data_IF_546152841071
#
_entry.id   IF_546152841071
#
_cell.length_a   1.000
_cell.length_b   1.000
_cell.length_c   1.000
_cell.angle_alpha   90.00
_cell.angle_beta   90.00
_cell.angle_gamma   90.00
#
_symmetry.space_group_name_H-M   'P 1'
#
loop_
_entity.id
_entity.type
_entity.pdbx_description
1 polymer ?
#
# COMPACT_ATOMS: atom_id res chain seq x y z
N UNK A 1 19.43 -21.33 -9.08
CA UNK A 1 20.12 -20.69 -8.04
C UNK A 1 19.10 -21.02 -7.09
N UNK A 2 19.26 -20.87 -5.78
CA UNK A 2 18.59 -20.60 -4.32
C UNK A 2 18.86 -19.37 -3.89
N UNK A 3 16.94 -18.58 -3.96
CA UNK A 3 16.60 -17.36 -3.16
C UNK A 3 15.58 -17.75 -2.50
N UNK A 4 15.83 -17.05 -1.19
CA UNK A 4 15.55 -16.25 -0.16
C UNK A 4 14.39 -15.07 -0.04
N UNK A 5 13.19 -14.99 0.43
CA UNK A 5 12.37 -13.92 0.88
C UNK A 5 11.70 -13.83 1.70
N UNK A 6 12.58 -13.17 2.42
CA UNK A 6 12.15 -12.79 4.10
C UNK A 6 11.08 -11.32 4.09
N UNK A 7 10.06 -11.92 5.07
CA UNK A 7 8.91 -11.19 5.24
C UNK A 7 8.91 -10.88 6.64
N UNK A 8 8.46 -9.58 7.23
CA UNK A 8 8.18 -9.60 8.79
C UNK A 8 6.44 -9.87 9.51
N UNK A 9 5.97 -10.54 8.30
CA UNK A 9 4.78 -10.92 8.55
C UNK A 9 4.09 -11.94 8.42
N UNK A 10 2.96 -12.28 8.62
CA UNK A 10 2.04 -13.34 7.68
C UNK A 10 1.74 -13.36 5.72
N UNK A 11 1.81 -14.05 5.12
CA UNK A 11 1.63 -14.24 3.93
C UNK A 11 0.95 -13.48 3.65
N UNK A 12 -0.78 -13.57 4.06
CA UNK A 12 -2.24 -12.76 3.66
C UNK A 12 -1.53 -11.06 3.73
N UNK A 13 -0.74 -10.57 4.52
CA UNK A 13 -0.27 -9.16 4.93
C UNK A 13 0.65 -9.16 3.95
N UNK A 14 1.60 -9.73 2.86
CA UNK A 14 2.32 -9.47 2.06
C UNK A 14 2.08 -9.59 0.54
N UNK A 15 0.56 -9.27 -0.03
CA UNK A 15 0.46 -9.17 -1.40
C UNK A 15 1.49 -8.59 -2.50
N UNK A 16 2.25 -7.34 -2.06
CA UNK A 16 3.28 -7.09 -2.72
C UNK A 16 4.49 -7.74 -2.92
N UNK A 17 4.68 -9.17 -2.01
CA UNK A 17 6.00 -10.01 -2.40
C UNK A 17 5.51 -10.37 -3.83
N UNK A 18 4.40 -10.65 -4.44
CA UNK A 18 3.62 -11.09 -5.79
C UNK A 18 4.45 -9.99 -6.97
N UNK A 19 5.02 -9.34 -6.62
CA UNK A 19 5.63 -8.06 -7.91
C UNK A 19 7.25 -8.50 -7.88
N UNK A 20 7.50 -9.26 -7.41
CA UNK A 20 8.96 -9.92 -7.15
C UNK A 20 8.72 -11.52 -7.60
N UNK A 21 8.13 -12.18 -6.50
CA UNK A 21 7.81 -13.53 -6.95
C UNK A 21 7.82 -14.15 -8.15
N UNK A 22 7.00 -13.52 -9.07
CA UNK A 22 6.18 -13.37 -10.74
C UNK A 22 7.11 -13.31 -11.54
N UNK A 23 8.38 -12.71 -11.02
CA UNK A 23 9.59 -12.49 -11.37
C UNK A 23 10.51 -13.45 -11.61
N UNK A 24 10.23 -14.58 -10.97
CA UNK A 24 11.12 -15.76 -10.48
C UNK A 24 10.60 -16.97 -10.77
N UNK A 25 11.23 -17.53 -12.10
CA UNK A 25 11.07 -18.85 -12.39
C UNK A 25 11.24 -20.01 -11.10
N UNK A 26 9.70 -20.55 -10.58
CA UNK A 26 9.96 -21.07 -9.60
C UNK A 26 10.15 -22.98 -9.91
N UNK A 27 10.45 -23.50 -11.39
CA UNK A 27 10.65 -24.56 -11.95
C UNK A 27 12.03 -24.72 -11.99
N UNK A 28 12.78 -23.68 -12.07
CA UNK A 28 14.15 -23.42 -12.74
C UNK A 28 14.85 -23.22 -11.37
N UNK A 29 13.97 -22.23 -10.20
CA UNK A 29 15.02 -21.99 -8.88
C UNK A 29 14.11 -22.62 -7.71
N UNK A 30 14.61 -23.03 -6.53
CA UNK A 30 14.77 -23.22 -5.46
C UNK A 30 14.43 -22.07 -4.72
N UNK A 31 13.12 -21.57 -4.40
CA UNK A 31 12.60 -20.54 -3.45
C UNK A 31 12.19 -20.63 -2.33
N UNK A 32 12.56 -20.18 -1.69
CA UNK A 32 12.30 -19.85 0.15
C UNK A 32 11.36 -19.10 0.60
N UNK A 33 10.56 -18.87 1.20
CA UNK A 33 10.27 -17.88 2.14
C UNK A 33 9.78 -18.02 3.68
N UNK A 34 10.79 -16.82 4.35
CA UNK A 34 10.91 -16.64 5.81
C UNK A 34 10.45 -15.99 6.39
N UNK A 35 9.37 -16.46 7.36
CA UNK A 35 8.40 -15.30 7.78
C UNK A 35 7.42 -15.21 8.90
N UNK A 36 6.84 -13.97 9.11
CA UNK A 36 6.40 -14.11 10.90
C UNK A 36 4.94 -14.36 11.25
N UNK A 37 4.74 -15.30 11.45
CA UNK A 37 3.33 -16.13 11.96
C UNK A 37 3.05 -14.40 13.62
N UNK A 38 2.54 -13.50 13.96
CA UNK A 38 2.42 -12.72 14.35
C UNK A 38 1.14 -12.99 15.67
N UNK A 39 -0.23 -13.71 14.95
CA UNK A 39 -1.30 -13.82 15.40
C UNK A 39 -1.47 -14.78 15.25
N UNK A 40 -2.86 -15.49 16.25
CA UNK A 40 -3.48 -16.93 16.00
C UNK A 40 -4.49 -16.83 15.25
N UNK A 41 -4.94 -15.74 13.84
CA UNK A 41 -5.41 -15.38 12.62
C UNK A 41 -5.22 -16.20 11.72
N UNK A 42 -6.13 -17.00 11.08
CA UNK A 42 -5.53 -17.19 9.73
C UNK A 42 -4.48 -16.38 8.67
N UNK A 43 -4.34 -17.66 8.27
CA UNK A 43 -3.07 -16.81 7.08
C UNK A 43 -3.07 -17.42 5.79
N UNK A 44 -3.06 -16.99 4.54
CA UNK A 44 -3.19 -17.09 3.34
C UNK A 44 -1.64 -18.35 2.94
N UNK A 45 -2.18 -19.30 2.49
CA UNK A 45 -1.12 -20.51 1.81
C UNK A 45 0.05 -19.67 1.65
N UNK A 46 1.36 -20.77 1.58
CA UNK A 46 2.53 -20.27 0.96
C UNK A 46 2.37 -20.48 -0.62
N UNK A 47 2.72 -19.32 -1.32
CA UNK A 47 2.36 -19.72 -3.39
C UNK A 47 3.04 -20.80 -3.25
N UNK A 48 2.71 -21.72 -4.28
CA UNK A 48 2.90 -23.02 -5.13
C UNK A 48 4.54 -22.93 -5.46
N UNK A 49 5.20 -23.53 -5.16
CA UNK A 49 6.76 -23.87 -6.10
C UNK A 49 7.84 -22.99 -4.82
N UNK A 50 7.23 -22.44 -3.75
CA UNK A 50 8.00 -21.95 -2.90
C UNK A 50 7.92 -22.57 -1.61
N UNK A 51 8.82 -22.81 -1.03
CA UNK A 51 9.15 -23.25 0.55
C UNK A 51 8.96 -22.47 1.82
N UNK A 52 8.05 -22.86 2.48
CA UNK A 52 7.82 -21.59 3.62
C UNK A 52 8.57 -22.05 4.71
N UNK A 53 9.48 -21.14 5.68
CA UNK A 53 9.66 -21.01 7.10
C UNK A 53 9.20 -19.79 7.44
N UNK A 54 8.17 -20.29 8.68
CA UNK A 54 7.12 -19.66 9.55
C UNK A 54 7.92 -19.75 11.08
N UNK A 55 8.35 -18.48 11.34
CA UNK A 55 8.70 -18.48 12.87
C UNK A 55 6.87 -17.74 13.40
N UNK A 56 6.72 -18.68 14.15
CA UNK A 56 5.93 -18.80 15.40
C UNK A 56 5.63 -18.11 16.78
N UNK A 57 5.68 -16.67 16.85
CA UNK A 57 5.65 -15.85 17.44
C UNK A 57 4.39 -14.53 17.90
N UNK A 58 3.82 -14.57 18.98
CA UNK A 58 2.87 -14.11 18.89
C UNK A 58 2.93 -12.20 19.39
N UNK A 59 2.98 -11.43 18.67
CA UNK A 59 3.44 -10.14 18.97
C UNK A 59 2.02 -8.88 18.22
N UNK A 60 1.46 -8.09 19.06
CA UNK A 60 0.86 -7.01 18.61
C UNK A 60 1.52 -6.24 18.03
N UNK A 61 0.46 -5.70 16.87
CA UNK A 61 1.30 -4.42 16.19
C UNK A 61 0.44 -3.10 17.53
N UNK A 62 -0.39 -3.24 18.22
CA UNK A 62 -0.52 -2.13 19.32
C UNK A 62 0.19 -1.95 20.56
N UNK A 63 1.30 -2.43 20.33
CA UNK A 63 2.35 -2.46 21.58
C UNK A 63 3.60 -1.74 21.60
N UNK A 64 3.78 -0.85 22.44
CA UNK A 64 5.71 0.13 22.23
C UNK A 64 6.03 -0.39 21.75
N UNK A 65 7.27 0.06 20.66
CA UNK A 65 8.46 -0.05 20.56
C UNK A 65 9.69 -1.16 21.25
N UNK A 66 9.41 -0.62 22.27
CA UNK A 66 9.94 -1.24 23.22
C UNK A 66 9.97 -2.65 23.77
N UNK A 67 8.86 -3.09 23.55
CA UNK A 67 7.90 -4.17 24.13
C UNK A 67 8.33 -5.06 22.89
N UNK A 68 8.01 -4.66 21.65
CA UNK A 68 8.96 -5.06 19.97
C UNK A 68 9.93 -5.77 20.17
N UNK A 69 10.92 -5.03 20.55
CA UNK A 69 12.24 -5.33 20.37
C UNK A 69 12.98 -6.94 20.65
N UNK A 70 12.54 -7.11 21.90
CA UNK A 70 12.77 -8.77 22.25
C UNK A 70 11.88 -9.30 20.72
N UNK A 71 10.91 -9.76 19.98
CA UNK A 71 10.36 -10.49 19.17
C UNK A 71 11.01 -10.43 17.68
N UNK A 72 11.66 -8.91 17.68
CA UNK A 72 12.18 -8.70 16.27
C UNK A 72 13.30 -9.26 16.59
N UNK A 73 14.13 -9.30 17.71
CA UNK A 73 15.61 -9.54 18.07
C UNK A 73 15.13 -11.67 17.76
N UNK A 74 14.43 -12.05 18.65
CA UNK A 74 14.10 -13.76 18.25
C UNK A 74 13.84 -13.96 16.69
N UNK A 75 12.90 -13.31 15.97
CA UNK A 75 12.85 -13.47 14.37
C UNK A 75 14.48 -13.26 13.86
N UNK A 76 14.71 -12.39 14.35
CA UNK A 76 16.56 -12.09 13.16
C UNK A 76 17.31 -13.14 13.88
N UNK A 77 17.08 -14.16 15.05
CA UNK A 77 18.15 -15.16 15.04
C UNK A 77 17.36 -16.29 14.49
N UNK A 78 15.65 -16.65 14.56
CA UNK A 78 15.27 -17.62 13.61
C UNK A 78 15.68 -17.09 12.19
N UNK A 79 15.69 -15.63 11.60
CA UNK A 79 16.00 -16.19 10.16
C UNK A 79 17.33 -16.34 9.68
N UNK A 80 18.50 -15.80 10.92
CA UNK A 80 19.45 -15.89 10.63
C UNK A 80 19.93 -17.65 10.75
N UNK A 81 18.95 -18.35 11.49
CA UNK A 81 19.49 -19.60 11.50
C UNK A 81 18.94 -20.85 10.18
N UNK A 82 17.56 -20.22 9.63
CA UNK A 82 17.11 -20.59 8.69
C UNK A 82 18.10 -20.56 7.19
N UNK A 83 18.53 -19.05 7.01
CA UNK A 83 19.52 -18.58 6.19
C UNK A 83 21.06 -19.44 6.00
N UNK A 84 21.18 -19.35 7.19
CA UNK A 84 22.60 -20.73 6.96
C UNK A 84 22.47 -21.81 6.70
N UNK A 85 21.04 -22.78 6.91
CA UNK A 85 20.73 -23.97 6.58
C UNK A 85 20.19 -24.18 5.15
N UNK A 86 19.73 -23.18 4.46
CA UNK A 86 19.31 -22.64 2.99
C UNK A 86 20.58 -22.39 1.96
N UNK A 87 21.38 -21.85 2.84
CA UNK A 87 22.76 -21.27 2.45
C UNK A 87 22.36 -20.42 0.72
N UNK A 88 21.11 -19.44 0.86
CA UNK A 88 20.69 -19.03 -0.75
C UNK A 88 21.85 -17.97 -1.00
N UNK A 89 21.88 -18.11 -2.51
CA UNK A 89 22.59 -17.47 -3.58
C UNK A 89 22.02 -15.93 -3.38
N UNK A 90 20.85 -15.62 -3.59
CA UNK A 90 20.34 -14.33 -3.47
C UNK A 90 19.39 -14.54 -2.40
N UNK A 91 19.11 -12.96 -1.90
CA UNK A 91 17.82 -13.08 -1.09
C UNK A 91 17.11 -11.29 -1.53
N UNK A 92 15.51 -11.70 -1.51
CA UNK A 92 14.69 -10.59 -1.69
C UNK A 92 14.44 -10.25 -0.34
N UNK A 93 14.51 -9.12 0.35
CA UNK A 93 14.09 -8.52 1.82
C UNK A 93 13.31 -7.51 1.98
N UNK A 94 12.00 -8.29 2.32
CA UNK A 94 10.89 -7.50 2.32
C UNK A 94 11.12 -6.67 3.55
N UNK A 95 10.69 -4.78 3.08
CA UNK A 95 10.51 -4.50 4.93
C UNK A 95 12.17 -4.02 5.75
N UNK A 96 12.27 -2.82 6.06
CA UNK A 96 13.18 -2.17 6.78
C UNK A 96 13.56 -2.79 8.49
N UNK A 97 12.52 -3.18 8.94
CA UNK A 97 12.89 -3.90 10.59
C UNK A 97 13.23 -5.62 9.87
N UNK A 98 13.18 -6.09 8.38
CA UNK A 98 13.59 -7.81 8.13
C UNK A 98 14.74 -7.32 7.75
N UNK A 99 15.54 -6.07 7.45
CA UNK A 99 16.82 -5.91 7.20
C UNK A 99 17.61 -5.43 8.43
N UNK A 100 17.15 -4.94 9.01
CA UNK A 100 17.85 -4.71 10.54
C UNK A 100 18.31 -5.88 11.11
N UNK A 101 17.24 -7.03 11.30
CA UNK A 101 17.35 -8.02 12.04
C UNK A 101 18.34 -9.00 11.32
N UNK A 102 18.50 -8.77 10.40
CA UNK A 102 19.49 -9.67 9.35
C UNK A 102 20.84 -8.61 9.25
N UNK A 103 21.02 -7.28 9.51
CA UNK A 103 21.64 -6.24 9.25
C UNK A 103 22.85 -7.23 8.63
N UNK A 104 23.87 -7.77 10.13
CA UNK A 104 25.47 -8.23 9.77
C UNK A 104 25.69 -8.69 8.20
N UNK A 105 24.30 -9.74 8.33
CA UNK A 105 24.58 -10.59 7.02
C UNK A 105 24.55 -9.98 5.82
N UNK A 106 23.64 -8.95 5.93
CA UNK A 106 23.64 -7.92 4.34
C UNK A 106 24.77 -7.18 4.37
N UNK A 107 25.23 -6.70 5.25
CA UNK A 107 26.59 -5.79 5.29
C UNK A 107 27.87 -6.86 4.58
N UNK A 108 27.84 -8.36 4.85
CA UNK A 108 28.91 -8.81 4.71
C UNK A 108 29.01 -10.14 3.50
N UNK A 109 28.25 -10.86 3.96
CA UNK A 109 27.88 -12.40 3.54
C UNK A 109 27.15 -11.98 2.26
N UNK A 110 26.00 -11.71 2.00
CA UNK A 110 25.28 -10.85 1.14
C UNK A 110 24.84 -9.23 0.05
N UNK A 111 26.23 -8.75 0.48
CA UNK A 111 26.52 -7.54 -0.28
C UNK A 111 26.80 -7.78 -1.88
N UNK A 112 25.56 -6.31 -2.14
CA UNK A 112 25.56 -6.40 -3.80
C UNK A 112 24.46 -8.00 -4.14
N UNK A 113 24.45 -8.76 -3.54
CA UNK A 113 23.35 -10.02 -3.49
C UNK A 113 21.74 -10.49 -2.77
N UNK A 114 21.26 -8.89 -2.64
CA UNK A 114 19.99 -9.12 -2.35
C UNK A 114 19.30 -7.31 -2.99
N UNK A 115 18.28 -7.95 -3.11
CA UNK A 115 16.78 -6.83 -3.34
C UNK A 115 16.33 -6.82 -1.93
N UNK A 116 16.40 -5.13 -2.34
CA UNK A 116 15.77 -4.46 -0.85
C UNK A 116 14.36 -3.68 -0.80
N UNK A 117 13.02 -3.89 -0.49
CA UNK A 117 11.82 -3.52 -0.78
C UNK A 117 11.40 -2.56 0.56
N UNK A 118 11.15 -1.07 0.76
CA UNK A 118 11.58 -0.37 1.53
C UNK A 118 9.81 0.32 1.40
N UNK A 119 9.08 -0.08 2.51
CA UNK A 119 7.75 0.28 2.63
C UNK A 119 6.88 0.88 3.16
N UNK A 120 7.59 1.19 4.26
CA UNK A 120 7.08 2.49 5.37
C UNK A 120 7.70 2.86 6.05
N UNK A 121 7.99 4.12 6.07
CA UNK A 121 8.80 4.86 7.25
C UNK A 121 8.57 4.43 8.72
N UNK A 122 9.46 3.81 9.44
CA UNK A 122 9.36 3.16 11.07
C UNK A 122 10.29 3.97 11.82
N UNK A 123 11.37 4.13 11.80
CA UNK A 123 12.36 4.79 13.30
C UNK A 123 12.86 5.65 11.94
N UNK A 124 13.11 6.09 10.86
CA UNK A 124 13.98 6.56 10.45
C UNK A 124 14.23 8.19 11.24
N UNK A 125 13.86 8.59 11.96
CA UNK A 125 13.73 9.72 12.60
C UNK A 125 14.84 9.59 13.74
N UNK A 126 15.27 8.61 14.11
CA UNK A 126 16.29 8.16 14.68
C UNK A 126 17.84 7.72 14.19
N UNK A 127 18.42 8.17 13.96
CA UNK A 127 19.69 8.34 12.85
C UNK A 127 20.58 7.52 13.00
N UNK A 128 20.88 6.63 14.14
CA UNK A 128 21.47 5.12 13.42
C UNK A 128 20.53 4.62 12.89
N UNK A 129 18.63 4.19 13.54
CA UNK A 129 18.55 3.82 12.13
C UNK A 129 18.50 3.74 10.83
N UNK A 130 18.28 4.86 10.60
CA UNK A 130 17.99 5.70 9.85
C UNK A 130 19.87 5.29 8.80
N UNK A 131 20.68 5.70 9.49
CA UNK A 131 21.99 5.04 8.95
C UNK A 131 22.15 3.37 8.46
N UNK A 132 21.22 2.71 9.30
CA UNK A 132 21.68 1.30 8.94
C UNK A 132 20.71 0.97 7.36
N UNK A 133 19.45 1.58 7.55
CA UNK A 133 18.78 1.78 6.38
C UNK A 133 19.43 1.92 5.35
N UNK A 134 19.84 3.28 5.54
CA UNK A 134 20.65 3.88 4.42
C UNK A 134 22.25 3.05 3.96
N UNK A 135 22.36 2.16 4.49
CA UNK A 135 23.67 1.24 4.33
C UNK A 135 23.25 0.02 3.60
N UNK A 136 22.04 -0.32 4.16
CA UNK A 136 21.10 -1.26 3.53
C UNK A 136 21.28 -1.45 2.03
N UNK A 137 20.06 -0.12 1.96
CA UNK A 137 20.36 0.68 0.18
C UNK A 137 21.39 0.49 -0.65
N UNK A 138 22.72 1.10 0.05
CA UNK A 138 23.54 0.91 -0.94
C UNK A 138 24.76 0.16 -1.11
N UNK A 139 24.08 -1.37 0.02
CA UNK A 139 24.79 -2.69 0.06
C UNK A 139 23.82 -3.04 -1.02
N UNK A 140 22.48 -2.95 -1.69
CA UNK A 140 21.72 -3.95 -2.33
C UNK A 140 22.39 -3.82 -3.84
N UNK A 141 22.11 -4.61 -4.43
CA UNK A 141 21.87 -4.67 -5.88
C UNK A 141 20.93 -4.19 -6.62
N UNK A 142 19.72 -4.06 -6.05
CA UNK A 142 18.72 -3.27 -6.37
C UNK A 142 17.52 -2.95 -4.76
N UNK A 143 17.03 -1.60 -5.17
CA UNK A 143 16.29 -1.68 -3.74
C UNK A 143 14.68 -0.67 -4.79
N UNK A 144 13.67 -0.82 -3.70
CA UNK A 144 12.33 -0.47 -4.00
C UNK A 144 11.97 -0.15 -2.77
N UNK A 145 11.43 1.60 -3.43
CA UNK A 145 10.14 2.12 -2.10
C UNK A 145 8.82 1.83 -2.70
N UNK A 146 7.72 1.67 -1.49
CA UNK A 146 6.65 2.22 -2.20
C UNK A 146 5.63 3.22 -2.43
N UNK A 147 6.97 4.57 -2.07
CA UNK A 147 6.42 6.00 -2.51
C UNK A 147 7.73 6.33 -2.78
N UNK A 148 7.44 7.60 -3.95
CA UNK A 148 8.67 8.40 -3.84
C UNK A 148 8.62 9.63 -3.01
N UNK A 149 7.75 9.62 -2.44
CA UNK A 149 7.72 10.57 -0.71
C UNK A 149 8.85 9.89 -0.13
N UNK A 150 9.22 8.61 -0.21
CA UNK A 150 9.96 8.15 1.24
C UNK A 150 11.19 8.52 0.82
N UNK A 151 11.84 9.00 -0.18
CA UNK A 151 13.19 9.01 -1.23
C UNK A 151 13.64 9.84 -0.08
N UNK A 152 13.12 10.80 0.78
CA UNK A 152 13.57 11.92 1.34
C UNK A 152 14.48 11.10 2.46
N UNK A 153 14.32 9.67 2.74
CA UNK A 153 14.46 9.07 3.97
C UNK A 153 16.02 8.59 3.64
N UNK A 154 16.19 8.31 2.09
CA UNK A 154 17.06 7.29 1.76
C UNK A 154 18.01 7.95 1.15
N UNK A 155 19.10 7.01 0.84
CA UNK A 155 20.16 7.73 0.04
C UNK A 155 19.92 7.94 -1.79
N UNK A 156 20.17 8.95 -2.27
CA UNK A 156 19.85 8.84 -3.43
C UNK A 156 20.76 7.95 -3.93
N UNK A 157 20.77 6.99 -4.88
CA UNK A 157 21.01 5.71 -6.12
C UNK A 157 20.02 5.78 -7.44
N UNK A 158 20.78 5.29 -8.00
CA UNK A 158 20.31 5.16 -9.54
C UNK A 158 19.68 3.68 -9.16
N UNK A 159 20.38 2.76 -8.41
CA UNK A 159 19.21 1.31 -8.03
C UNK A 159 18.00 1.52 -7.06
N UNK A 160 17.45 2.61 -6.73
CA UNK A 160 16.41 2.35 -6.05
C UNK A 160 15.38 3.12 -7.05
N UNK A 161 14.27 2.19 -7.04
CA UNK A 161 13.35 2.70 -8.39
C UNK A 161 11.98 2.63 -6.99
N UNK A 162 10.71 2.60 -7.68
CA UNK A 162 9.45 2.99 -6.95
C UNK A 162 8.97 1.55 -7.43
N UNK A 163 7.83 1.00 -6.47
CA UNK A 163 7.12 -0.29 -6.47
C UNK A 163 5.92 0.61 -6.35
N UNK A 164 4.82 0.22 -7.66
CA UNK A 164 3.11 0.51 -7.27
C UNK A 164 3.02 -0.51 -6.84
N UNK A 165 2.17 0.04 -6.05
CA UNK A 165 1.22 -1.08 -5.08
C UNK A 165 -0.18 -0.93 -6.02
N UNK A 166 0.24 -1.06 -7.08
CA UNK A 166 -0.94 -1.80 -8.17
C UNK A 166 -1.71 -2.93 -7.90
N UNK A 167 -2.75 -2.86 -7.53
CA UNK A 167 -3.39 -4.79 -7.98
C UNK A 167 -3.66 -5.05 -9.74
N UNK A 168 -4.46 -6.08 -9.53
CA UNK A 168 -4.84 -6.36 -10.71
C UNK A 168 -5.28 -5.52 -12.12
N UNK A 169 -4.29 -5.48 -13.10
CA UNK A 169 -4.09 -4.33 -14.29
C UNK A 169 -5.58 -4.82 -14.96
N UNK A 170 -6.24 -5.90 -15.23
CA UNK A 170 -7.28 -6.66 -15.88
C UNK A 170 -8.22 -5.84 -15.64
N UNK A 171 -8.59 -4.99 -13.98
CA UNK A 171 -10.09 -4.45 -13.88
C UNK A 171 -9.80 -3.33 -14.86
N UNK A 172 -9.06 -2.76 -15.76
CA UNK A 172 -9.25 -1.63 -16.37
C UNK A 172 -9.76 -2.32 -17.73
N UNK A 173 -9.57 -3.04 -18.01
CA UNK A 173 -10.35 -3.80 -19.53
C UNK A 173 -11.58 -4.02 -18.67
N UNK A 174 -11.52 -4.89 -17.02
CA UNK A 174 -13.11 -5.24 -16.75
C UNK A 174 -14.37 -3.97 -17.06
N UNK A 175 -13.91 -2.47 -16.78
CA UNK A 175 -14.94 -1.26 -16.43
C UNK A 175 -15.05 -0.43 -18.33
N UNK A 176 -14.04 -1.20 -19.27
CA UNK A 176 -13.95 0.12 -20.42
C UNK A 176 -15.24 -0.39 -21.08
N UNK A 177 -16.31 -1.00 -20.82
CA UNK A 177 -17.15 -0.80 -21.84
C UNK A 177 -18.14 -0.26 -20.71
N UNK A 178 -18.45 0.30 -19.28
CA UNK A 178 -18.85 1.09 -18.78
C UNK A 178 -18.83 2.67 -18.85
N UNK A 179 -17.56 2.45 -19.23
CA UNK A 179 -17.29 4.10 -19.26
C UNK A 179 -17.53 4.84 -20.92
N UNK A 180 -17.61 6.21 -20.63
CA UNK A 180 -18.26 6.87 -19.20
C UNK A 180 -19.19 6.51 -18.20
N UNK A 181 -18.80 6.86 -17.15
CA UNK A 181 -20.27 6.61 -16.43
C UNK A 181 -21.18 7.08 -16.23
N UNK A 182 -20.99 8.42 -16.91
CA UNK A 182 -22.26 9.74 -16.56
C UNK A 182 -22.29 9.99 -15.03
N UNK A 183 -23.26 11.14 -14.70
CA UNK A 183 -23.01 11.66 -13.52
C UNK A 183 -24.43 11.38 -12.54
N UNK A 184 -23.94 10.60 -11.69
CA UNK A 184 -24.76 10.38 -10.72
C UNK A 184 -25.36 11.59 -9.30
N UNK A 185 -26.77 11.60 -9.19
CA UNK A 185 -27.18 12.22 -8.06
C UNK A 185 -28.16 11.54 -7.18
N UNK A 186 -27.85 11.38 -5.81
CA UNK A 186 -27.21 11.31 -5.24
C UNK A 186 -25.46 11.07 -5.10
N UNK A 187 -24.47 11.93 -5.03
CA UNK A 187 -22.77 11.69 -5.37
C UNK A 187 -22.27 10.66 -4.73
N UNK A 188 -21.83 9.12 -5.15
CA UNK A 188 -21.45 8.50 -4.25
C UNK A 188 -20.40 8.27 -3.91
N UNK A 189 -19.72 8.42 -2.88
CA UNK A 189 -18.76 9.02 -2.33
C UNK A 189 -18.12 7.50 -1.45
N UNK A 190 -16.95 6.56 -1.81
CA UNK A 190 -16.83 5.44 -1.31
C UNK A 190 -15.49 5.61 -0.39
N UNK A 191 -15.52 4.93 0.32
CA UNK A 191 -14.06 4.40 1.07
C UNK A 191 -14.09 3.25 1.23
N UNK A 192 -12.73 2.42 0.59
CA UNK A 192 -12.52 0.58 1.14
C UNK A 192 -11.37 0.56 1.49
N UNK A 193 -11.27 -0.50 2.32
CA UNK A 193 -9.86 -0.75 2.90
C UNK A 193 -10.36 -0.86 4.52
N UNK A 194 -9.14 -0.57 5.31
CA UNK A 194 -8.62 -0.75 6.87
C UNK A 194 -9.48 0.61 7.40
N UNK A 195 -10.06 1.09 7.85
CA UNK A 195 -11.16 1.81 8.11
C UNK A 195 -10.33 2.37 9.70
N UNK A 196 -9.57 3.50 9.62
CA UNK A 196 -8.80 4.29 10.29
C UNK A 196 -9.12 5.94 10.51
N UNK A 197 -8.42 6.71 11.41
CA UNK A 197 -8.67 8.07 11.26
C UNK A 197 -9.66 8.47 11.94
N UNK A 198 -10.36 8.21 12.89
CA UNK A 198 -11.91 8.14 13.52
C UNK A 198 -12.14 9.71 13.41
N UNK A 199 -11.09 11.12 14.00
CA UNK A 199 -11.25 12.50 13.83
C UNK A 199 -11.75 13.08 12.36
N UNK A 200 -10.98 12.41 11.41
CA UNK A 200 -11.03 12.69 9.91
C UNK A 200 -12.11 12.77 9.45
N UNK A 201 -12.84 11.21 9.67
CA UNK A 201 -13.81 10.74 9.31
C UNK A 201 -15.13 10.70 9.68
N UNK A 202 -15.41 11.54 11.17
CA UNK A 202 -16.30 11.79 11.97
C UNK A 202 -16.60 13.58 11.23
N UNK A 203 -15.26 14.02 10.74
CA UNK A 203 -15.55 15.50 10.05
C UNK A 203 -15.87 15.38 8.79
N UNK A 204 -15.86 14.47 8.19
CA UNK A 204 -16.29 14.44 6.64
C UNK A 204 -17.77 13.60 6.79
N UNK A 205 -18.05 13.00 7.78
CA UNK A 205 -19.79 12.44 8.01
C UNK A 205 -20.10 13.98 8.60
N UNK A 206 -19.69 14.46 9.72
CA UNK A 206 -20.66 15.84 9.72
C UNK A 206 -20.73 16.76 8.78
N UNK A 207 -20.37 16.95 7.97
CA UNK A 207 -20.38 17.64 6.91
C UNK A 207 -21.38 17.38 5.20
N UNK A 208 -20.94 16.00 5.24
CA UNK A 208 -21.69 15.02 3.61
C UNK A 208 -22.99 14.07 4.20
N UNK A 209 -23.01 13.83 5.83
CA UNK A 209 -24.24 13.09 6.31
C UNK A 209 -25.49 14.24 6.42
N UNK A 210 -26.44 13.52 6.10
CA UNK A 210 -27.89 14.62 5.91
C UNK A 210 -27.73 15.56 5.00
N UNK A 211 -26.43 15.63 4.16
CA UNK A 211 -26.83 16.25 2.98
C UNK A 211 -27.50 15.85 1.42
N UNK A 212 -28.47 16.03 0.64
CA UNK A 212 -29.37 15.03 -0.22
C UNK A 212 -28.38 14.76 -1.30
N UNK A 213 -27.25 15.88 -1.42
CA UNK A 213 -26.15 15.64 -2.55
C UNK A 213 -25.52 14.08 -2.74
N UNK A 214 -25.15 14.13 -1.43
CA UNK A 214 -23.86 12.74 -1.55
C UNK A 214 -25.09 11.75 -0.59
N UNK A 215 -24.33 10.40 -0.68
CA UNK A 215 -23.91 9.01 -0.34
C UNK A 215 -22.85 8.76 0.04
N UNK A 216 -22.48 8.42 1.01
CA UNK A 216 -21.11 7.66 2.02
C UNK A 216 -21.41 6.04 2.33
N UNK A 217 -20.16 5.75 1.39
CA UNK A 217 -20.30 4.70 1.50
C UNK A 217 -18.63 3.51 2.16
N UNK A 218 -19.15 3.04 3.47
CA UNK A 218 -17.62 2.56 4.01
C UNK A 218 -17.22 1.24 3.86
N UNK A 219 -16.74 0.80 3.42
CA UNK A 219 -16.59 -0.57 3.10
C UNK A 219 -15.31 -1.18 3.59
N UNK A 220 -14.94 -2.00 4.53
CA UNK A 220 -13.90 -2.42 5.22
C UNK A 220 -14.13 -3.02 6.48
N UNK A 221 -13.10 -3.30 7.23
CA UNK A 221 -12.80 -3.77 9.03
C UNK A 221 -13.15 -2.36 9.31
N UNK A 222 -13.87 -1.90 10.49
CA UNK A 222 -13.24 -0.70 11.45
C UNK A 222 -13.15 -1.51 12.68
N UNK A 223 -12.45 -0.99 13.84
CA UNK A 223 -11.89 -1.23 14.96
C UNK A 223 -12.03 -0.09 15.92
N UNK A 224 -12.18 -0.09 16.93
CA UNK A 224 -11.99 0.63 18.52
C UNK A 224 -13.10 1.91 17.99
N UNK A 225 -12.77 2.68 18.31
CA UNK A 225 -13.24 4.18 18.06
C UNK A 225 -14.25 4.51 16.85
N UNK A 226 -13.20 3.57 15.90
CA UNK A 226 -14.01 3.54 14.27
C UNK A 226 -15.25 2.77 14.01
N UNK A 227 -15.26 1.43 15.03
CA UNK A 227 -16.57 1.33 14.95
C UNK A 227 -17.84 1.70 15.41
N UNK A 228 -17.52 2.41 16.63
CA UNK A 228 -18.18 2.86 17.40
C UNK A 228 -19.09 4.42 16.53
N UNK A 229 -18.01 5.22 15.63
CA UNK A 229 -18.44 5.85 14.91
C UNK A 229 -19.43 5.59 13.72
N UNK A 230 -19.13 4.25 12.86
CA UNK A 230 -19.36 3.93 12.02
C UNK A 230 -21.32 3.98 12.36
N UNK A 231 -21.55 2.80 13.58
CA UNK A 231 -22.67 2.24 14.36
C UNK A 231 -23.79 3.65 14.52
N UNK A 232 -22.70 4.49 15.16
CA UNK A 232 -23.87 5.92 15.27
C UNK A 232 -24.38 6.40 14.38
N UNK A 233 -23.44 6.62 13.00
CA UNK A 233 -23.59 7.49 11.89
C UNK A 233 -24.93 7.25 10.79
N UNK A 234 -24.53 5.50 10.67
CA UNK A 234 -25.62 4.56 10.11
C UNK A 234 -26.98 5.06 10.46
N UNK A 235 -27.02 5.08 12.18
CA UNK A 235 -28.20 5.33 12.68
C UNK A 235 -28.40 6.66 12.75
N UNK A 236 -28.05 7.97 12.89
CA UNK A 236 -28.05 9.27 12.59
C UNK A 236 -28.35 9.73 11.46
N UNK A 237 -27.94 9.44 10.15
CA UNK A 237 -28.08 9.77 9.00
C UNK A 237 -28.14 8.43 7.76
N UNK A 238 -29.19 8.72 6.98
CA UNK A 238 -29.92 7.93 5.99
C UNK A 238 -28.82 7.63 4.97
N UNK A 239 -28.15 8.90 4.42
CA UNK A 239 -27.38 8.58 3.24
C UNK A 239 -25.83 8.20 4.28
N UNK A 240 -25.31 7.57 5.18
CA UNK A 240 -24.33 6.68 5.33
C UNK A 240 -24.15 5.39 5.53
N UNK A 241 -23.53 4.72 4.81
CA UNK A 241 -23.98 3.27 4.74
C UNK A 241 -22.43 2.82 5.34
N UNK A 242 -22.67 1.41 6.10
CA UNK A 242 -21.22 0.55 6.20
C UNK A 242 -21.36 -0.76 6.02
N UNK A 243 -20.61 -1.37 5.02
CA UNK A 243 -21.03 -2.41 4.55
C UNK A 243 -19.62 -3.64 5.07
N UNK A 244 -18.90 -3.48 5.86
CA UNK A 244 -18.38 -4.42 6.42
C UNK A 244 -17.34 -4.62 5.24
N UNK A 245 -16.92 -5.81 5.94
CA UNK A 245 -15.42 -6.57 5.26
C UNK A 245 -15.95 -6.94 3.66
N UNK A 246 -14.70 -6.86 3.07
CA UNK A 246 -15.54 -7.09 1.16
C UNK A 246 -13.81 -8.07 0.44
N UNK A 247 -14.42 -8.84 0.15
CA UNK A 247 -13.36 -9.60 -1.14
C UNK A 247 -12.64 -8.69 -2.31
N UNK A 248 -11.34 -9.38 -2.33
CA UNK A 248 -10.78 -8.58 -3.43
C UNK A 248 -11.73 -8.75 -4.89
N UNK A 249 -12.23 -9.77 -4.87
CA UNK A 249 -12.94 -9.53 -6.04
C UNK A 249 -14.52 -8.86 -6.32
N UNK A 250 -14.94 -8.47 -5.03
CA UNK A 250 -16.19 -7.65 -4.70
C UNK A 250 -15.82 -6.31 -5.38
N UNK A 251 -14.53 -5.85 -5.42
CA UNK A 251 -14.16 -5.04 -5.86
C UNK A 251 -14.53 -3.54 -7.22
N UNK A 252 -15.27 -5.06 -8.18
CA UNK A 252 -15.78 -4.68 -9.38
C UNK A 252 -16.66 -3.90 -8.97
N UNK A 253 -17.94 -4.91 -8.48
CA UNK A 253 -18.71 -4.58 -8.01
C UNK A 253 -19.05 -2.61 -7.21
N UNK A 254 -18.29 -2.86 -6.17
CA UNK A 254 -17.99 -1.64 -5.45
C UNK A 254 -17.67 -0.61 -6.43
N UNK A 255 -16.58 -0.64 -7.47
CA UNK A 255 -16.80 0.54 -8.10
C UNK A 255 -17.45 0.87 -9.34
N UNK A 256 -18.81 -0.17 -9.63
CA UNK A 256 -19.61 0.31 -10.17
C UNK A 256 -20.91 1.11 -9.12
N UNK A 257 -20.77 0.96 -8.10
CA UNK A 257 -21.50 1.76 -7.21
C UNK A 257 -20.72 2.97 -6.60
N UNK A 258 -19.75 3.52 -6.77
CA UNK A 258 -19.05 4.83 -6.74
C UNK A 258 -18.76 5.87 -7.68
N UNK A 259 -19.02 6.98 -7.24
CA UNK A 259 -18.96 7.95 -8.21
C UNK A 259 -17.12 8.85 -7.89
N UNK A 260 -16.97 8.17 -6.73
CA UNK A 260 -15.71 9.46 -5.94
C UNK A 260 -15.41 8.19 -4.59
N UNK A 261 -13.71 7.93 -4.94
CA UNK A 261 -12.91 7.67 -4.07
C UNK A 261 -12.51 8.67 -2.90
N UNK A 262 -12.72 8.21 -1.87
CA UNK A 262 -12.51 8.89 -0.50
C UNK A 262 -11.00 7.94 -0.41
N UNK A 263 -10.06 9.01 -0.41
CA UNK A 263 -8.46 8.95 -0.19
C UNK A 263 -8.22 9.66 0.78
N UNK A 264 -8.77 10.21 1.86
CA UNK A 264 -8.42 11.76 2.85
C UNK A 264 -7.93 10.70 3.75
N UNK A 265 -7.35 11.01 4.45
CA UNK A 265 -6.17 10.33 5.03
C UNK A 265 -5.56 11.45 6.59
N UNK A 266 -5.33 10.86 8.20
CA UNK A 266 -4.80 12.15 8.56
C UNK A 266 -3.56 12.37 8.57
N UNK A 267 -2.84 13.87 8.74
CA UNK A 267 -1.69 14.42 8.04
C UNK A 267 -0.93 14.43 9.54
N UNK A 268 -1.48 14.34 10.64
CA UNK A 268 -0.27 14.34 11.95
C UNK A 268 0.74 13.42 11.94
N UNK A 269 0.64 12.26 11.51
CA UNK A 269 1.66 11.70 11.12
C UNK A 269 2.70 11.90 9.97
N UNK A 270 3.88 11.79 10.40
CA UNK A 270 5.09 11.68 9.26
C UNK A 270 4.80 11.17 8.20
N UNK A 271 4.02 9.96 8.69
CA UNK A 271 4.30 8.70 7.16
C UNK A 271 3.29 9.11 6.34
N UNK A 272 2.17 9.10 6.58
CA UNK A 272 0.79 9.24 5.58
C UNK A 272 0.75 10.66 4.63
N UNK A 273 1.62 11.89 4.79
CA UNK A 273 1.65 12.84 4.23
C UNK A 273 2.28 12.55 2.58
N UNK A 274 3.33 11.58 2.99
CA UNK A 274 3.92 10.82 1.82
C UNK A 274 4.07 9.65 1.31
N UNK A 275 3.19 8.79 2.23
CA UNK A 275 2.72 7.51 1.23
C UNK A 275 1.66 7.48 -0.17
N UNK A 276 1.70 6.39 -0.61
CA UNK A 276 0.94 6.13 -1.78
C UNK A 276 0.03 5.01 -1.20
N UNK A 277 -1.41 5.24 -1.37
CA UNK A 277 -2.78 4.06 -0.50
C UNK A 277 -2.51 3.24 -1.97
N UNK A 278 -3.30 2.27 -1.64
CA UNK A 278 -3.49 0.85 -3.08
C UNK A 278 -4.97 2.12 -3.53
N UNK A 279 -6.03 2.61 -3.07
CA UNK A 279 -6.52 3.33 -3.76
C UNK A 279 -6.70 4.87 -4.65
N UNK A 280 -5.16 5.35 -4.76
CA UNK A 280 -4.62 5.62 -5.71
C UNK A 280 -4.47 5.11 -7.10
N UNK A 281 -4.46 3.91 -7.02
CA UNK A 281 -4.11 2.81 -8.14
C UNK A 281 -5.91 2.57 -8.85
N UNK A 282 -6.55 2.20 -7.66
CA UNK A 282 -7.98 1.92 -8.01
C UNK A 282 -8.73 3.36 -8.56
N UNK A 283 -8.00 4.40 -8.37
CA UNK A 283 -8.94 5.44 -9.12
C UNK A 283 -8.41 5.09 -10.65
N UNK A 284 -7.15 4.82 -11.02
CA UNK A 284 -6.88 5.19 -11.65
C UNK A 284 -7.45 3.36 -12.86
N UNK A 285 -7.41 2.80 -12.18
CA UNK A 285 -7.76 1.32 -13.08
C UNK A 285 -9.47 0.96 -12.71
N UNK A 286 -10.26 1.95 -12.05
CA UNK A 286 -11.66 1.93 -12.48
C UNK A 286 -12.17 3.68 -13.01
N UNK A 287 -10.67 4.25 -12.96
CA UNK A 287 -11.48 5.55 -13.91
C UNK A 287 -12.56 6.33 -13.06
N UNK A 288 -12.11 6.45 -11.19
CA UNK A 288 -12.71 6.98 -10.61
C UNK A 288 -12.21 7.89 -9.83
N UNK A 289 -12.81 9.12 -9.73
CA UNK A 289 -11.90 11.11 -9.21
C UNK A 289 -11.73 10.50 -7.61
N UNK A 290 -10.78 11.28 -7.42
CA UNK A 290 -10.29 10.78 -5.55
C UNK A 290 -10.88 12.09 -4.82
N UNK A 291 -10.87 12.44 -4.01
CA UNK A 291 -10.93 13.16 -2.64
C UNK A 291 -9.76 12.77 -1.75
N UNK A 292 -8.41 13.59 -2.14
CA UNK A 292 -7.05 13.65 -1.39
C UNK A 292 -6.92 14.44 -0.33
N UNK A 293 -6.40 14.33 0.73
CA UNK A 293 -5.50 14.88 1.76
C UNK A 293 -4.94 15.87 1.54
N UNK A 294 -5.59 17.40 1.82
CA UNK A 294 -4.27 18.80 1.01
C UNK A 294 -3.02 18.83 1.86
N UNK A 295 -2.25 18.90 1.05
CA UNK A 295 -0.71 19.13 1.24
C UNK A 295 0.00 17.63 1.62
N UNK A 296 -0.77 16.59 0.86
CA UNK A 296 -0.02 15.10 0.53
C UNK A 296 0.22 14.82 -0.69
N UNK A 297 1.34 14.09 -1.04
CA UNK A 297 1.83 13.93 -2.44
C UNK A 297 0.88 13.20 -3.01
N UNK A 298 -0.18 12.22 -2.51
CA UNK A 298 -1.60 12.18 -3.18
C UNK A 298 -2.40 13.41 -3.72
N UNK A 299 -2.70 13.91 -3.17
CA UNK A 299 -3.02 15.35 -3.67
C UNK A 299 -2.36 16.23 -4.12
N UNK A 300 -1.57 15.95 -3.94
CA UNK A 300 -0.62 16.89 -5.23
C UNK A 300 -0.32 16.29 -6.63
N UNK A 301 -0.22 15.03 -6.89
CA UNK A 301 -0.37 13.85 -8.01
C UNK A 301 -1.75 14.27 -8.36
N UNK A 302 -2.88 13.84 -7.71
CA UNK A 302 -4.31 13.91 -8.32
C UNK A 302 -4.59 15.17 -8.70
N UNK A 303 -4.05 16.43 -8.28
CA UNK A 303 -3.87 17.74 -8.84
C UNK A 303 -3.48 17.75 -10.08
N UNK A 304 -2.03 17.84 -10.22
CA UNK A 304 -1.20 17.43 -11.30
C UNK A 304 -1.57 16.88 -11.91
N UNK A 305 -2.17 15.41 -11.87
CA UNK A 305 -2.55 14.69 -13.56
C UNK A 305 -4.34 15.08 -13.90
N UNK A 306 -4.82 16.17 -13.08
CA UNK A 306 -5.89 16.16 -13.17
C UNK A 306 -6.73 14.85 -12.87
N UNK A 307 -6.60 13.85 -11.85
CA UNK A 307 -7.42 12.82 -11.73
C UNK A 307 -8.06 12.85 -10.00
N UNK A 308 -8.07 13.93 -9.47
CA UNK A 308 -9.00 14.15 -8.26
C UNK A 308 -8.71 15.54 -7.52
N UNK A 309 -9.32 15.76 -6.32
CA UNK A 309 -9.54 16.69 -5.85
C UNK A 309 -8.83 16.57 -4.59
N UNK A 310 -7.94 17.99 -4.40
CA UNK A 310 -7.29 17.43 -2.88
C UNK A 310 -7.74 19.03 -2.35
N UNK A 311 -8.47 18.33 -0.75
CA UNK A 311 -9.32 18.70 0.08
C UNK A 311 -9.07 19.00 1.64
N UNK A 312 -10.07 19.67 2.36
CA UNK A 312 -9.23 19.31 3.74
C UNK A 312 -10.57 19.61 4.44
N UNK A 313 -11.11 17.79 5.17
CA UNK A 313 -12.78 18.36 5.37
C UNK A 313 -13.09 19.16 6.22
N UNK A 314 -12.21 20.05 7.22
CA UNK A 314 -12.00 20.65 7.77
C UNK A 314 -11.96 22.71 7.47
N UNK A 315 -12.09 22.27 6.22
CA UNK A 315 -12.48 23.67 5.14
C UNK A 315 -14.15 23.87 5.70
N UNK A 316 -14.47 25.12 6.00
CA UNK A 316 -15.97 25.21 5.66
C UNK A 316 -16.99 25.03 4.36
N UNK A 317 -16.59 25.19 2.89
CA UNK A 317 -16.55 24.94 2.12
C UNK A 317 -16.50 23.74 1.64
N UNK A 318 -16.26 22.60 2.14
CA UNK A 318 -15.73 21.28 1.54
C UNK A 318 -16.80 20.47 0.86
N UNK A 319 -17.66 20.67 1.14
CA UNK A 319 -19.10 20.12 0.62
C UNK A 319 -19.65 20.41 -1.17
N UNK A 320 -19.19 22.21 -0.86
CA UNK A 320 -19.49 22.29 -2.12
C UNK A 320 -18.45 22.36 -2.88
N UNK A 321 -16.83 22.64 -2.69
CA UNK A 321 -16.13 21.95 -3.40
C UNK A 321 -16.56 20.47 -4.60
N UNK A 322 -16.75 19.77 -3.50
CA UNK A 322 -17.00 18.78 -3.84
C UNK A 322 -17.89 18.50 -5.08
N UNK A 323 -19.25 19.20 -4.84
CA UNK A 323 -20.36 19.23 -5.42
C UNK A 323 -19.76 19.81 -7.12
N UNK A 324 -19.41 21.11 -6.86
CA UNK A 324 -18.82 21.81 -8.04
C UNK A 324 -17.71 20.66 -8.80
N UNK A 325 -16.66 20.22 -7.72
CA UNK A 325 -15.76 19.32 -8.71
C UNK A 325 -16.48 18.90 -9.47
N UNK A 326 -17.39 17.82 -8.94
CA UNK A 326 -17.74 16.56 -9.80
C UNK A 326 -18.81 17.05 -11.00
N UNK A 327 -19.61 17.98 -10.36
CA UNK A 327 -20.57 18.03 -11.34
C UNK A 327 -19.85 19.45 -12.55
N UNK A 328 -18.60 19.69 -12.81
CA UNK A 328 -18.09 20.05 -13.68
C UNK A 328 -16.89 18.93 -14.40
N UNK A 329 -16.94 18.51 -13.88
CA UNK A 329 -15.85 17.02 -14.58
C UNK A 329 -15.99 17.07 -16.12
N UNK A 330 -15.25 16.89 -16.89
CA UNK A 330 -15.56 16.49 -18.32
C UNK A 330 -15.02 14.97 -18.15
N UNK A 331 -15.81 13.86 -18.51
CA UNK A 331 -15.69 12.81 -18.65
C UNK A 331 -14.36 12.36 -19.70
N UNK A 332 -14.65 12.82 -20.62
CA UNK A 332 -13.50 12.36 -21.73
C UNK A 332 -11.97 12.58 -21.29
N UNK A 333 -11.60 13.89 -20.83
CA UNK A 333 -10.90 14.77 -20.18
C UNK A 333 -9.98 13.60 -18.87
N UNK A 334 -11.03 13.65 -18.14
CA UNK A 334 -10.75 12.71 -16.94
C UNK A 334 -10.25 11.55 -17.44
N UNK A 335 -10.89 10.83 -18.08
CA UNK A 335 -10.43 9.50 -19.01
C UNK A 335 -9.27 9.09 -19.80
N UNK A 336 -8.93 10.66 -20.10
CA UNK A 336 -7.40 10.87 -20.93
C UNK A 336 -6.70 10.83 -19.89
N UNK A 337 -6.57 11.86 -19.19
CA UNK A 337 -5.50 11.72 -17.62
C UNK A 337 -5.65 10.56 -16.98
N UNK A 338 -6.54 9.72 -16.41
CA UNK A 338 -6.14 8.54 -15.58
C UNK A 338 -5.50 7.46 -16.56
N UNK A 339 -5.64 7.01 -18.32
CA UNK A 339 -4.71 6.47 -19.29
C UNK A 339 -3.25 7.19 -19.11
N UNK A 340 -3.64 8.51 -19.15
CA UNK A 340 -1.77 8.86 -19.15
C UNK A 340 -1.53 8.57 -18.26
N UNK A 341 -1.42 9.07 -16.54
CA UNK A 341 -1.25 8.74 -15.14
C UNK A 341 -0.74 7.24 -15.79
N UNK A 342 -2.18 5.80 -15.59
CA UNK A 342 -1.73 4.94 -15.54
C UNK A 342 -0.94 4.40 -16.38
N UNK A 343 -0.80 4.97 -17.77
CA UNK A 343 0.54 4.14 -18.51
C UNK A 343 1.68 4.75 -18.17
N UNK A 344 1.93 5.46 -17.27
CA UNK A 344 3.13 5.92 -16.46
C UNK A 344 3.43 5.30 -15.52
N UNK A 345 2.42 4.71 -14.42
CA UNK A 345 2.71 3.59 -13.53
C UNK A 345 3.29 2.88 -13.76
N UNK A 346 2.66 1.99 -15.30
CA UNK A 346 2.71 0.98 -15.66
C UNK A 346 4.39 1.12 -16.25
N UNK A 347 4.85 1.61 -16.88
CA UNK A 347 5.78 2.48 -17.45
C UNK A 347 7.39 1.93 -16.30
N UNK A 348 6.85 2.48 -15.58
CA UNK A 348 7.60 2.16 -14.39
C UNK A 348 8.02 1.08 -13.23
N UNK A 349 6.57 0.00 -13.56
CA UNK A 349 6.20 -1.24 -12.91
C UNK A 349 6.93 -2.18 -13.41
N UNK A 350 7.19 -2.10 -14.71
CA UNK A 350 7.57 -2.59 -15.96
C UNK A 350 9.25 -2.47 -16.11
N UNK A 351 9.72 -1.46 -16.08
CA UNK A 351 11.62 -1.07 -15.66
C UNK A 351 11.48 -1.51 -14.48
N UNK A 352 10.71 -1.90 -13.49
CA UNK A 352 11.60 -2.54 -12.37
C UNK A 352 11.53 -4.02 -12.57
N UNK A 353 10.48 -4.29 -13.01
CA UNK A 353 10.62 -5.93 -13.74
C UNK A 353 11.42 -6.24 -13.87
N UNK A 354 12.03 -5.62 -15.41
CA UNK A 354 13.19 -5.91 -16.07
C UNK A 354 14.16 -5.88 -15.25
N UNK A 355 14.51 -4.35 -14.23
CA UNK A 355 15.57 -4.72 -13.03
C UNK A 355 15.63 -6.03 -12.58
N UNK A 356 14.36 -6.46 -12.02
CA UNK A 356 14.64 -7.71 -11.10
C UNK A 356 15.21 -8.81 -11.93
N UNK A 357 14.94 -8.99 -12.96
CA UNK A 357 15.20 -9.88 -14.05
C UNK A 357 16.70 -9.86 -14.47
N UNK A 358 17.28 -8.69 -15.05
CA UNK A 358 18.46 -8.25 -14.60
C UNK A 358 19.42 -8.66 -13.70
N UNK A 359 18.84 -8.31 -12.58
CA UNK A 359 19.95 -8.75 -11.19
C UNK A 359 19.96 -10.04 -10.78
N UNK A 360 18.91 -11.13 -11.13
CA UNK A 360 18.34 -12.26 -10.93
C UNK A 360 19.36 -13.09 -11.90
N UNK A 361 19.78 -12.75 -13.16
CA UNK A 361 20.16 -13.59 -14.31
C UNK A 361 21.99 -13.08 -14.24
N UNK A 362 21.88 -12.06 -13.25
CA UNK A 362 23.33 -11.41 -12.95
C UNK A 362 24.17 -12.29 -11.42
N UNK A 363 23.28 -12.93 -10.83
CA UNK A 363 23.54 -13.68 -9.30
C UNK A 363 23.94 -14.96 -9.12
#
# INVERSE_FOLDING_TARGET
MKIAILGFTKVKYMPYMNFYLDQIDTAQHEVHLIYWKRDDMSDSDVPQGVEGHAFDYPMSDAIPLTKKVPGIMKYGKFAKKALKKINPDFLIVLHSTTAISIYGLLKRKYKGKYIFDYRDVTYENVSIYRHIVGTVVKNSALSFTSSDGFRKWLPETDRLLTSHNISNVSFREDVADSLPRGKNTPIRISFWGLLRGTAINQEIISKLGGDDRFELHYYGRAQGSMSVLMEESIKKYQNVFFHGEYRPQDRLTMAANTDIIHNIFDNKNRTMPIAMSNKYYDGLLFVLPQLCTKGSLMGTLCTKYNIGLECDPFDADFADRIYDYYTSLDEAEFLAACDTELARVLAEVERGNQKIKEVLHDA
#
